data_IF_226785767653
#
_entry.id   IF_226785767653
#
_cell.length_a   1.000
_cell.length_b   1.000
_cell.length_c   1.000
_cell.angle_alpha   90.00
_cell.angle_beta   90.00
_cell.angle_gamma   90.00
#
_symmetry.space_group_name_H-M   'P 1'
#
loop_
_entity.id
_entity.type
_entity.pdbx_description
1 polymer ?
#
# COMPACT_ATOMS: atom_id res chain seq x y z
N UNK A 1 0.29 -47.19 9.07
CA UNK A 1 0.09 -45.93 9.11
C UNK A 1 -0.77 -45.01 8.48
N UNK A 2 -1.94 -44.83 8.86
CA UNK A 2 -3.03 -44.25 8.11
C UNK A 2 -2.84 -42.10 8.70
N UNK A 3 -2.83 -41.63 7.29
CA UNK A 3 -2.93 -40.40 7.73
C UNK A 3 -3.82 -39.61 8.16
N UNK A 4 -3.85 -38.56 8.84
CA UNK A 4 -4.89 -38.05 9.91
C UNK A 4 -5.29 -36.86 8.60
N UNK A 5 -6.67 -36.82 8.15
CA UNK A 5 -7.61 -35.91 7.21
C UNK A 5 -7.59 -34.63 8.19
N UNK A 6 -7.40 -33.80 7.51
CA UNK A 6 -8.10 -32.75 8.61
C UNK A 6 -9.12 -31.84 7.76
N UNK A 7 -10.11 -31.77 8.67
CA UNK A 7 -11.71 -32.10 8.50
C UNK A 7 -12.62 -30.68 7.49
N UNK A 8 -11.37 -30.43 7.04
CA UNK A 8 -11.75 -28.77 6.44
C UNK A 8 -11.42 -28.30 4.89
N UNK A 9 -11.26 -29.51 4.53
CA UNK A 9 -10.88 -29.06 2.85
C UNK A 9 -11.50 -29.62 1.91
N UNK A 10 -12.66 -28.66 1.54
CA UNK A 10 -13.51 -29.51 0.09
C UNK A 10 -12.21 -30.06 -1.04
N UNK A 11 -11.93 -30.77 -1.30
CA UNK A 11 -11.59 -31.41 -2.07
C UNK A 11 -12.19 -31.03 -3.55
N UNK A 12 -12.21 -30.37 -4.47
CA UNK A 12 -12.53 -30.65 -5.96
C UNK A 12 -11.77 -31.32 -6.93
N UNK A 13 -11.52 -32.38 -7.06
CA UNK A 13 -10.33 -33.58 -7.53
C UNK A 13 -10.67 -33.13 -9.51
N UNK A 14 -9.49 -32.98 -9.89
CA UNK A 14 -9.44 -32.90 -11.53
C UNK A 14 -7.75 -33.56 -11.45
N UNK A 15 -7.96 -34.01 -12.66
CA UNK A 15 -6.69 -35.66 -12.68
C UNK A 15 -5.28 -34.82 -12.80
N UNK A 16 -4.98 -33.70 -13.03
CA UNK A 16 -3.64 -33.60 -13.71
C UNK A 16 -2.78 -32.53 -12.96
N UNK A 17 -3.30 -32.16 -11.69
CA UNK A 17 -1.92 -30.83 -10.98
C UNK A 17 -3.02 -30.78 -9.59
N UNK A 18 -1.94 -31.08 -8.38
CA UNK A 18 -2.35 -31.40 -6.73
C UNK A 18 -1.89 -29.51 -6.55
N UNK A 19 -2.93 -29.03 -7.09
CA UNK A 19 -2.37 -27.34 -6.71
C UNK A 19 -3.70 -27.08 -5.45
N UNK A 20 -3.17 -26.92 -4.39
CA UNK A 20 -4.38 -26.43 -3.50
C UNK A 20 -4.17 -24.90 -3.38
N UNK A 21 -5.40 -24.80 -3.92
CA UNK A 21 -5.82 -23.20 -4.08
C UNK A 21 -5.54 -22.68 -2.95
N UNK A 22 -5.37 -23.15 -1.77
CA UNK A 22 -5.06 -22.58 -0.51
C UNK A 22 -3.82 -22.27 -0.18
N UNK A 23 -3.05 -22.54 -0.94
CA UNK A 23 -1.16 -22.59 -0.66
C UNK A 23 -1.09 -21.09 -1.19
N UNK A 24 -1.58 -20.61 -2.68
CA UNK A 24 -1.80 -19.15 -3.30
C UNK A 24 -1.87 -18.51 -2.37
N UNK A 25 -3.12 -18.07 -1.61
CA UNK A 25 -3.31 -17.78 -0.87
C UNK A 25 -2.87 -17.12 0.36
N UNK A 26 -1.67 -18.20 0.52
CA UNK A 26 -0.45 -18.42 2.13
C UNK A 26 0.85 -18.21 1.02
N UNK A 27 0.94 -18.42 -0.29
CA UNK A 27 2.27 -17.69 -0.50
C UNK A 27 1.95 -16.05 -1.12
N UNK A 28 1.01 -15.46 -1.44
CA UNK A 28 0.68 -13.74 -1.36
C UNK A 28 1.21 -13.42 -0.25
N UNK A 29 1.11 -13.72 0.58
CA UNK A 29 1.50 -13.64 1.99
C UNK A 29 2.67 -13.37 2.50
N UNK A 30 3.47 -14.46 2.04
CA UNK A 30 5.34 -14.86 2.01
C UNK A 30 5.72 -14.02 1.24
N UNK A 31 5.56 -13.31 0.67
CA UNK A 31 6.25 -12.16 0.40
C UNK A 31 6.05 -11.03 0.96
N UNK A 32 6.82 -10.53 1.44
CA UNK A 32 6.64 -9.41 2.61
C UNK A 32 5.83 -8.17 1.80
N UNK A 33 4.62 -7.73 2.35
CA UNK A 33 4.17 -6.43 1.55
C UNK A 33 5.76 -5.30 2.05
N UNK A 34 6.10 -4.41 0.51
CA UNK A 34 6.12 -3.68 0.08
C UNK A 34 5.21 -2.03 0.03
N UNK A 35 6.36 -1.49 1.24
CA UNK A 35 5.21 -0.43 2.05
C UNK A 35 6.04 1.20 1.81
N UNK A 36 5.02 2.05 1.04
CA UNK A 36 5.43 3.38 0.53
C UNK A 36 4.49 4.28 1.14
N UNK A 37 5.41 4.97 2.37
CA UNK A 37 4.74 5.93 3.15
C UNK A 37 5.01 7.08 3.28
N UNK A 38 4.53 7.82 3.00
CA UNK A 38 4.53 9.66 2.58
C UNK A 38 3.76 10.42 3.73
N UNK A 39 4.74 11.32 4.27
CA UNK A 39 3.84 12.21 5.24
C UNK A 39 4.54 13.76 4.69
N UNK A 40 3.49 14.00 4.89
CA UNK A 40 3.92 15.71 3.74
C UNK A 40 2.93 17.27 4.78
N UNK A 41 3.81 17.64 4.70
CA UNK A 41 3.06 19.53 4.67
C UNK A 41 3.31 20.13 3.37
N UNK A 42 1.81 20.54 3.62
CA UNK A 42 1.30 21.25 2.17
C UNK A 42 1.53 22.16 2.17
N UNK A 43 1.67 23.35 1.11
CA UNK A 43 2.28 24.89 1.29
C UNK A 43 0.93 25.50 1.69
N UNK A 44 0.34 26.43 2.09
CA UNK A 44 -0.70 27.53 2.11
C UNK A 44 -1.01 27.97 0.86
N UNK A 45 -2.36 28.11 1.03
CA UNK A 45 -3.28 28.40 -0.51
C UNK A 45 -3.39 27.18 -1.28
N UNK A 46 -2.92 26.16 -0.85
CA UNK A 46 -3.09 24.70 -1.90
C UNK A 46 -4.54 24.20 -1.45
N UNK A 47 -5.53 24.12 -2.69
CA UNK A 47 -6.59 23.06 -2.54
C UNK A 47 -6.59 21.50 -2.40
N UNK A 48 -6.21 21.57 -1.18
CA UNK A 48 -5.48 19.77 -0.37
C UNK A 48 -6.91 18.86 -0.97
N UNK A 49 -7.49 18.90 -0.76
CA UNK A 49 -9.35 18.26 -1.05
C UNK A 49 -9.19 17.74 -2.54
N UNK A 50 -8.55 18.73 -3.56
CA UNK A 50 -8.44 18.29 -4.87
C UNK A 50 -7.34 17.58 -5.00
N UNK A 51 -5.64 17.91 -4.67
CA UNK A 51 -5.07 16.68 -4.26
C UNK A 51 -5.22 15.48 -4.09
N UNK A 52 -5.89 15.17 -2.83
CA UNK A 52 -6.06 14.11 -2.23
C UNK A 52 -7.32 13.24 -3.20
N UNK A 53 -8.18 13.73 -3.63
CA UNK A 53 -9.37 13.14 -4.75
C UNK A 53 -7.82 12.50 -5.92
N UNK A 54 -7.72 13.65 -6.49
CA UNK A 54 -6.42 13.20 -7.55
C UNK A 54 -5.44 11.92 -6.89
N UNK A 55 -5.22 11.87 -5.79
CA UNK A 55 -4.42 10.90 -5.40
C UNK A 55 -5.20 9.34 -5.11
N UNK A 56 -6.34 9.59 -4.98
CA UNK A 56 -7.62 8.59 -4.57
C UNK A 56 -7.44 7.70 -5.90
N UNK A 57 -8.21 8.50 -7.03
CA UNK A 57 -8.27 8.34 -8.40
C UNK A 57 -6.83 7.53 -9.08
N UNK A 58 -5.86 8.18 -9.07
CA UNK A 58 -4.41 7.62 -9.49
C UNK A 58 -4.08 6.20 -8.17
N UNK A 59 -4.24 6.06 -7.50
CA UNK A 59 -4.03 5.18 -6.71
C UNK A 59 -5.37 3.80 -6.85
N UNK A 60 -6.53 4.23 -7.70
CA UNK A 60 -7.47 3.18 -7.96
C UNK A 60 -7.52 2.96 -9.27
N UNK A 61 -6.53 3.61 -10.07
CA UNK A 61 -6.30 3.24 -11.61
C UNK A 61 -4.84 2.64 -11.94
N UNK A 62 -3.95 2.61 -10.68
CA UNK A 62 -2.52 1.87 -11.02
C UNK A 62 -2.93 0.28 -10.23
N UNK A 63 -2.94 -0.78 -10.92
CA UNK A 63 -2.92 -2.06 -10.66
C UNK A 63 -2.17 -2.59 -9.38
N UNK A 64 -1.01 -2.04 -9.19
CA UNK A 64 0.54 -2.04 -8.72
C UNK A 64 0.31 -1.88 -7.40
N UNK A 65 -0.75 -0.93 -7.12
CA UNK A 65 -1.41 -0.35 -5.85
C UNK A 65 -2.60 -1.41 -5.55
N UNK A 66 -1.86 -2.05 -4.25
CA UNK A 66 -2.76 -3.19 -3.89
C UNK A 66 -3.09 -2.52 -2.51
N UNK A 67 -2.86 -2.01 -1.30
CA UNK A 67 -3.78 -0.57 -0.89
C UNK A 67 -3.72 0.09 -0.97
N UNK A 68 -4.33 1.47 -0.92
CA UNK A 68 -4.01 2.87 -0.53
C UNK A 68 -4.89 3.47 0.90
N UNK A 69 -4.18 3.81 1.83
CA UNK A 69 -5.11 4.58 3.09
C UNK A 69 -3.94 6.08 3.27
N UNK A 70 -5.00 7.09 3.51
CA UNK A 70 -4.45 8.28 3.75
C UNK A 70 -5.36 8.93 4.90
N UNK A 71 -4.67 9.91 5.45
CA UNK A 71 -5.16 10.52 6.58
C UNK A 71 -4.63 11.90 7.05
N UNK A 72 -5.51 13.23 7.31
CA UNK A 72 -5.18 14.38 7.96
C UNK A 72 -4.93 14.03 9.60
N UNK A 73 -3.84 14.37 10.11
CA UNK A 73 -3.53 14.05 11.66
C UNK A 73 -4.26 15.52 12.54
N UNK A 74 -4.92 15.04 13.03
CA UNK A 74 -5.91 15.66 14.41
C UNK A 74 -5.68 15.46 15.64
N UNK A 75 -4.76 14.51 16.19
CA UNK A 75 -4.73 14.10 17.43
C UNK A 75 -3.18 14.29 18.01
N UNK A 76 -2.31 14.57 17.06
CA UNK A 76 -0.91 14.66 17.49
C UNK A 76 -0.55 15.69 17.99
N UNK A 77 0.43 15.80 19.21
CA UNK A 77 1.20 17.41 19.61
C UNK A 77 1.70 18.23 18.53
N UNK A 78 1.35 19.14 18.79
CA UNK A 78 2.52 20.29 17.37
C UNK A 78 4.15 20.12 17.73
N UNK A 79 4.31 20.11 18.82
CA UNK A 79 5.67 20.08 18.86
C UNK A 79 6.24 18.82 18.19
N UNK A 80 5.60 17.18 18.43
CA UNK A 80 6.06 16.30 17.80
C UNK A 80 5.73 15.93 16.50
N UNK A 81 4.85 16.80 16.21
CA UNK A 81 4.38 16.81 14.47
C UNK A 81 4.92 17.18 13.68
N UNK A 82 6.12 18.00 13.70
CA UNK A 82 7.00 18.63 13.64
C UNK A 82 6.48 19.87 12.00
N UNK A 83 5.06 19.96 12.09
CA UNK A 83 4.15 20.71 11.07
C UNK A 83 4.07 19.68 10.16
N UNK A 84 3.86 18.78 10.06
CA UNK A 84 3.71 17.28 8.95
C UNK A 84 2.02 17.71 8.97
N UNK A 85 1.18 17.39 8.14
CA UNK A 85 0.05 17.53 7.96
C UNK A 85 -1.26 15.87 7.77
N UNK A 86 -0.52 15.73 6.88
CA UNK A 86 -0.83 14.00 6.30
C UNK A 86 -0.15 13.48 5.91
N UNK A 87 -0.44 12.09 5.89
CA UNK A 87 -0.40 10.52 5.76
C UNK A 87 -1.06 9.95 4.66
N UNK A 88 -0.19 9.12 3.82
CA UNK A 88 0.11 8.65 2.61
C UNK A 88 0.26 7.60 2.57
N UNK A 89 -0.60 6.21 3.04
CA UNK A 89 0.29 4.56 2.99
C UNK A 89 0.03 3.98 2.06
N UNK A 90 0.62 3.34 0.94
CA UNK A 90 0.43 2.44 -0.45
C UNK A 90 1.18 1.13 0.35
N UNK A 91 0.16 0.09 -0.05
CA UNK A 91 1.14 -1.45 0.06
C UNK A 91 1.17 -1.86 -1.21
N UNK A 92 2.31 -2.71 -1.54
CA UNK A 92 2.61 -3.40 -3.30
C UNK A 92 3.06 -4.98 -2.33
N UNK A 93 2.81 -5.48 -3.56
CA UNK A 93 3.29 -7.07 -3.18
C UNK A 93 4.79 -7.17 -2.83
N UNK A 94 5.59 -6.32 -3.46
CA UNK A 94 6.77 -6.43 -3.34
C UNK A 94 7.66 -5.33 -4.36
N UNK A 95 8.46 -5.39 -4.14
CA UNK A 95 9.77 -3.75 -4.55
C UNK A 95 9.07 -3.78 -6.01
N UNK A 96 9.70 -4.62 -6.67
CA UNK A 96 9.25 -4.81 -8.50
C UNK A 96 8.24 -4.16 -8.74
N UNK A 97 6.91 -4.53 -8.58
CA UNK A 97 5.56 -3.41 -8.33
C UNK A 97 5.52 -2.22 -7.93
N UNK A 98 6.44 -1.90 -6.96
CA UNK A 98 6.91 -0.48 -6.27
C UNK A 98 7.61 0.14 -7.43
N UNK A 99 8.45 -0.68 -7.76
CA UNK A 99 9.35 0.46 -8.83
C UNK A 99 8.40 0.16 -9.93
N UNK A 100 7.74 -0.42 -10.56
CA UNK A 100 6.75 -0.28 -11.64
C UNK A 100 5.73 0.75 -11.93
N UNK A 101 5.35 0.93 -9.95
CA UNK A 101 4.41 1.97 -9.95
C UNK A 101 4.77 3.11 -9.56
N UNK A 102 6.74 3.44 -9.63
CA UNK A 102 6.75 4.68 -9.67
C UNK A 102 7.28 5.07 -10.84
N UNK A 103 7.61 4.28 -12.05
CA UNK A 103 7.62 4.79 -13.53
C UNK A 103 6.08 4.71 -13.93
N UNK A 104 5.45 4.39 -13.52
CA UNK A 104 4.14 4.29 -14.35
C UNK A 104 3.33 5.70 -14.62
N UNK A 105 2.96 5.96 -16.22
CA UNK A 105 2.77 7.21 -16.49
C UNK A 105 1.61 8.46 -15.66
N UNK A 106 0.83 7.00 -15.32
CA UNK A 106 0.13 8.53 -14.01
C UNK A 106 0.60 9.03 -12.92
N UNK A 107 1.25 7.64 -12.21
CA UNK A 107 2.07 8.58 -10.98
C UNK A 107 3.14 9.75 -10.94
N UNK A 108 4.05 9.40 -12.67
CA UNK A 108 4.83 10.21 -12.96
C UNK A 108 4.06 11.71 -13.44
N UNK A 109 2.78 11.43 -14.23
CA UNK A 109 1.93 13.41 -14.25
C UNK A 109 1.67 13.01 -12.86
N UNK A 110 0.76 12.88 -12.18
CA UNK A 110 0.45 13.08 -10.76
C UNK A 110 1.69 13.84 -9.76
N UNK A 111 2.78 12.95 -10.02
CA UNK A 111 3.82 13.51 -9.18
C UNK A 111 3.90 14.99 -9.66
N UNK A 112 4.12 15.50 -10.54
CA UNK A 112 4.09 16.72 -11.60
C UNK A 112 3.03 17.90 -10.74
N UNK A 113 1.89 17.59 -10.35
CA UNK A 113 1.04 18.15 -9.78
C UNK A 113 1.20 18.15 -8.10
N UNK A 114 1.73 17.37 -7.73
CA UNK A 114 1.47 16.96 -6.32
C UNK A 114 2.99 17.83 -5.57
N UNK A 115 4.17 17.43 -6.47
CA UNK A 115 4.92 18.08 -5.72
C UNK A 115 5.42 19.22 -5.33
N UNK A 116 4.68 19.98 -6.58
CA UNK A 116 4.93 21.86 -6.14
C UNK A 116 3.87 22.16 -5.12
N UNK A 117 2.79 21.44 -4.69
CA UNK A 117 2.11 21.70 -3.39
C UNK A 117 2.72 21.21 -2.03
N UNK A 118 3.96 20.92 -1.90
CA UNK A 118 4.50 20.14 -0.70
C UNK A 118 5.20 21.25 0.03
N UNK A 119 5.56 21.31 0.90
CA UNK A 119 6.39 22.34 1.38
C UNK A 119 7.52 21.37 2.32
N UNK A 120 6.77 20.55 3.03
CA UNK A 120 7.87 19.34 3.86
C UNK A 120 7.52 17.84 3.42
N UNK A 121 7.95 16.90 3.24
CA UNK A 121 8.01 15.35 2.67
C UNK A 121 8.86 14.47 3.55
N UNK A 122 8.56 13.71 3.84
CA UNK A 122 8.89 12.60 4.31
C UNK A 122 9.26 11.34 3.55
N UNK A 123 9.55 10.43 2.86
CA UNK A 123 9.10 9.41 1.90
C UNK A 123 9.82 8.16 2.86
N UNK A 124 8.95 6.61 3.40
CA UNK A 124 9.72 5.97 3.55
C UNK A 124 9.11 4.23 2.67
N UNK A 125 10.08 4.23 2.28
CA UNK A 125 9.98 3.20 1.80
C UNK A 125 10.30 1.47 1.95
N UNK A 126 9.83 0.57 2.49
CA UNK A 126 10.24 -0.56 2.97
C UNK A 126 9.21 -1.81 2.95
N UNK A 127 10.09 -3.48 3.27
CA UNK A 127 9.28 -4.23 3.44
C UNK A 127 9.31 -4.63 4.86
N UNK A 128 7.85 -4.77 4.95
CA UNK A 128 7.20 -4.90 6.13
C UNK A 128 7.51 -6.05 7.07
N UNK A 129 7.39 -6.48 8.27
CA UNK A 129 7.73 -7.92 8.68
C UNK A 129 6.29 -7.43 9.86
N UNK A 130 5.27 -8.22 9.72
CA UNK A 130 4.25 -8.49 10.08
C UNK A 130 4.24 -9.73 11.30
N UNK A 131 4.26 -8.68 12.47
CA UNK A 131 4.86 -9.51 14.30
C UNK A 131 3.83 -9.97 14.29
N UNK A 132 2.24 -8.81 13.86
CA UNK A 132 0.60 -9.43 14.64
C UNK A 132 -0.01 -8.95 13.79
N UNK A 133 -0.98 -9.98 13.20
CA UNK A 133 -2.03 -9.45 12.21
C UNK A 133 -3.16 -9.01 12.62
N UNK A 134 -3.82 -8.02 11.82
CA UNK A 134 -4.89 -7.80 11.89
C UNK A 134 -6.04 -8.60 12.80
N UNK A 135 -7.08 -8.37 13.70
CA UNK A 135 -7.66 -8.94 14.43
C UNK A 135 -8.94 -9.75 13.55
#
# INVERSE_FOLDING_TARGET
>A
MTPKLCPSCTMTITPDNFYCANMEKKLHHAMGSFNHYVIVKFKDGVEVEELIQGLEKMASEIDQVKSFEWGKDIESHEMLRQGFTHVFLMAFNGKEEFNAFQTHPNHVEFSGVFSPAIEKIVVLDFPSKLVKAPA
#
